data_IF_219640502381
#
_entry.id   IF_219640502381
#
_cell.length_a   1.000
_cell.length_b   1.000
_cell.length_c   1.000
_cell.angle_alpha   90.00
_cell.angle_beta   90.00
_cell.angle_gamma   90.00
#
_symmetry.space_group_name_H-M   'P 1'
#
loop_
_entity.id
_entity.type
_entity.pdbx_description
1 polymer ?
#
# COMPACT_ATOMS: atom_id res chain seq x y z
N UNK A 1 -12.12 21.10 5.17
CA UNK A 1 -12.71 19.80 4.69
C UNK A 1 -13.62 19.47 5.56
N UNK A 2 -14.57 18.44 4.76
CA UNK A 2 -15.65 18.31 5.25
C UNK A 2 -16.07 16.56 4.92
N UNK A 3 -16.11 16.09 6.02
CA UNK A 3 -15.95 14.53 6.48
C UNK A 3 -17.26 13.85 6.92
N UNK A 4 -18.12 13.35 6.26
CA UNK A 4 -19.47 13.07 6.36
C UNK A 4 -18.92 11.40 6.93
N UNK A 5 -19.30 10.59 7.88
CA UNK A 5 -19.56 9.02 8.06
C UNK A 5 -20.71 8.59 8.93
N UNK A 6 -20.98 7.63 9.34
CA UNK A 6 -21.82 6.74 9.81
C UNK A 6 -21.23 6.52 11.42
N UNK A 7 -22.11 6.75 12.36
CA UNK A 7 -22.03 6.78 13.68
C UNK A 7 -21.72 5.31 14.20
N UNK A 8 -21.06 3.95 14.90
CA UNK A 8 -21.17 2.95 15.69
C UNK A 8 -20.79 3.46 17.12
N UNK A 9 -20.77 4.02 17.39
CA UNK A 9 -20.42 4.78 18.61
C UNK A 9 -19.55 4.18 19.58
N UNK A 10 -18.49 4.81 18.52
CA UNK A 10 -16.83 4.96 19.07
C UNK A 10 -16.57 6.68 18.58
N UNK A 11 -17.32 7.21 18.58
CA UNK A 11 -17.15 9.27 18.01
C UNK A 11 -16.35 9.96 19.27
N UNK A 12 -16.23 9.59 20.49
CA UNK A 12 -15.83 10.42 21.44
C UNK A 12 -14.40 11.07 20.89
N UNK A 13 -13.48 10.32 20.40
CA UNK A 13 -12.45 11.26 19.77
C UNK A 13 -12.50 12.11 18.99
N UNK A 14 -13.56 12.56 18.56
CA UNK A 14 -13.54 13.60 17.84
C UNK A 14 -14.44 14.65 18.54
N UNK A 15 -15.20 14.06 19.36
CA UNK A 15 -15.46 15.61 20.43
C UNK A 15 -14.64 16.40 21.29
N UNK A 16 -13.53 15.05 21.83
CA UNK A 16 -12.59 15.78 22.76
C UNK A 16 -12.14 16.37 21.51
N UNK A 17 -11.23 16.01 20.31
CA UNK A 17 -10.69 17.09 19.30
C UNK A 17 -11.17 18.22 19.08
N UNK A 18 -12.40 18.24 19.33
CA UNK A 18 -13.33 20.31 18.67
C UNK A 18 -13.29 20.58 20.14
N UNK A 19 -12.98 19.76 21.60
CA UNK A 19 -13.27 20.72 22.75
C UNK A 19 -11.63 21.29 23.14
N UNK A 20 -11.07 20.25 22.78
CA UNK A 20 -9.43 20.61 22.98
C UNK A 20 -8.49 21.69 22.39
N UNK A 21 -9.21 22.01 21.05
CA UNK A 21 -8.59 22.39 20.41
C UNK A 21 -7.28 22.12 19.74
N UNK A 22 -7.02 20.54 19.69
CA UNK A 22 -5.58 20.20 19.94
C UNK A 22 -5.44 20.10 18.17
N UNK A 23 -4.62 19.94 17.42
CA UNK A 23 -3.71 19.67 16.37
C UNK A 23 -3.48 18.61 16.16
N UNK A 24 -4.11 17.43 15.13
CA UNK A 24 -3.91 16.11 14.92
C UNK A 24 -3.79 16.05 13.88
N UNK A 25 -3.18 14.89 13.30
CA UNK A 25 -2.56 14.35 11.73
C UNK A 25 -3.45 13.30 11.43
N UNK A 26 -3.95 12.76 10.25
CA UNK A 26 -4.02 11.59 9.68
C UNK A 26 -4.18 11.21 8.74
N UNK A 27 -4.62 10.49 8.36
CA UNK A 27 -5.11 10.22 6.70
C UNK A 27 -6.43 9.27 6.44
N UNK A 28 -6.83 9.88 5.31
CA UNK A 28 -7.73 9.16 4.85
C UNK A 28 -7.84 8.64 3.37
N UNK A 29 -8.11 7.15 3.55
CA UNK A 29 -7.73 5.96 2.40
C UNK A 29 -9.33 6.01 1.74
N UNK A 30 -9.00 6.49 0.45
CA UNK A 30 -9.81 6.28 -0.45
C UNK A 30 -9.82 4.55 -1.31
N UNK A 31 -10.94 4.11 -0.40
CA UNK A 31 -10.94 2.55 -1.07
C UNK A 31 -11.92 2.39 -1.99
N UNK A 32 -11.21 1.58 -3.48
CA UNK A 32 -11.67 0.90 -4.33
C UNK A 32 -12.23 -0.16 -4.12
N UNK A 33 -13.42 -1.36 -3.83
CA UNK A 33 -13.28 -2.29 -3.88
C UNK A 33 -13.15 -3.29 -3.14
N UNK A 34 -12.97 -2.39 -1.62
CA UNK A 34 -12.63 -3.16 -0.14
C UNK A 34 -11.37 -3.22 -0.22
N UNK A 35 -10.23 -3.75 -1.32
CA UNK A 35 -9.14 -4.16 -0.48
C UNK A 35 -8.39 -3.09 -1.40
N UNK A 36 -8.75 -2.09 -2.26
CA UNK A 36 -7.80 -1.28 -3.27
C UNK A 36 -7.76 -0.06 -3.04
N UNK A 37 -7.21 0.52 -2.50
CA UNK A 37 -6.87 1.86 -1.56
C UNK A 37 -6.43 2.62 -2.92
N UNK A 38 -7.40 3.39 -3.74
CA UNK A 38 -7.53 4.45 -5.35
C UNK A 38 -6.84 6.07 -4.64
N UNK A 39 -6.68 6.21 -3.53
CA UNK A 39 -5.81 7.44 -2.96
C UNK A 39 -5.99 7.36 -1.53
N UNK A 40 -4.70 8.41 -1.14
CA UNK A 40 -4.49 8.77 0.41
C UNK A 40 -4.71 10.17 0.36
N UNK A 41 -5.25 10.34 1.02
CA UNK A 41 -5.13 12.17 1.47
C UNK A 41 -4.57 12.26 2.98
N UNK A 42 -3.63 13.00 2.78
CA UNK A 42 -2.60 13.32 4.42
C UNK A 42 -3.15 14.64 4.61
N UNK A 43 -3.13 14.45 5.67
CA UNK A 43 -2.98 15.89 6.65
C UNK A 43 -2.42 16.46 7.75
N UNK A 44 -1.79 17.49 7.92
CA UNK A 44 -1.22 17.64 8.90
C UNK A 44 -1.86 18.92 9.90
N UNK A 45 -1.39 19.21 11.58
CA UNK A 45 -1.72 20.26 11.81
C UNK A 45 -3.14 20.91 11.67
N UNK A 46 -3.98 19.72 11.68
CA UNK A 46 -5.44 19.68 11.72
C UNK A 46 -6.72 19.77 12.66
N UNK A 47 -7.20 21.26 13.04
CA UNK A 47 -7.92 21.25 13.83
C UNK A 47 -9.68 20.80 13.22
N UNK A 48 -10.31 20.13 14.35
CA UNK A 48 -11.60 19.89 14.34
C UNK A 48 -12.72 21.31 14.72
N UNK A 49 -13.00 22.14 13.63
CA UNK A 49 -13.64 23.71 14.00
C UNK A 49 -15.48 22.98 14.28
N UNK A 50 -16.27 21.89 13.67
CA UNK A 50 -17.13 22.10 13.52
C UNK A 50 -17.51 20.58 13.50
N UNK A 51 -18.85 20.19 14.37
CA UNK A 51 -19.18 18.87 14.22
C UNK A 51 -20.34 19.21 14.27
N UNK A 52 -20.67 18.02 13.43
CA UNK A 52 -22.77 18.61 12.99
C UNK A 52 -23.17 16.91 13.23
N UNK A 53 -24.29 16.76 13.57
CA UNK A 53 -24.91 15.23 13.59
C UNK A 53 -26.23 15.43 13.22
N UNK A 54 -26.58 14.44 12.27
CA UNK A 54 -27.76 14.93 11.63
C UNK A 54 -28.70 12.80 12.03
N UNK A 55 -29.51 13.20 12.35
CA UNK A 55 -30.45 11.59 12.62
C UNK A 55 -31.72 12.11 11.98
N UNK A 56 -31.87 10.74 11.17
CA UNK A 56 -33.38 10.93 10.38
C UNK A 56 -34.46 9.97 10.18
N UNK A 57 -35.44 10.36 10.83
CA UNK A 57 -36.51 9.85 11.26
C UNK A 57 -36.58 8.21 10.17
N UNK A 58 -36.96 7.02 10.91
CA UNK A 58 -36.95 5.50 9.99
C UNK A 58 -35.72 5.12 10.66
N UNK A 59 -35.56 3.82 10.21
CA UNK A 59 -34.19 3.01 10.26
C UNK A 59 -32.63 3.52 9.55
N UNK A 60 -32.92 5.15 9.59
CA UNK A 60 -31.13 5.51 8.94
C UNK A 60 -30.47 5.66 10.11
N UNK A 61 -29.12 5.18 9.88
CA UNK A 61 -28.21 5.64 11.01
C UNK A 61 -27.80 6.89 11.31
N UNK A 62 -27.53 7.18 12.74
CA UNK A 62 -26.88 8.56 12.69
C UNK A 62 -25.69 8.58 11.98
N UNK A 63 -25.72 10.24 11.42
CA UNK A 63 -25.04 10.46 10.60
C UNK A 63 -23.62 11.98 11.24
N UNK A 64 -22.52 11.57 11.19
CA UNK A 64 -21.49 12.76 12.24
C UNK A 64 -20.55 13.67 10.85
N UNK A 65 -20.79 14.55 10.57
CA UNK A 65 -20.38 15.50 10.15
C UNK A 65 -18.90 16.60 10.39
N UNK A 66 -17.83 16.17 10.10
CA UNK A 66 -16.74 16.77 10.90
C UNK A 66 -16.47 17.80 9.57
N UNK A 67 -15.88 19.04 10.22
CA UNK A 67 -15.04 19.92 9.61
C UNK A 67 -14.32 20.33 10.16
N UNK A 68 -13.22 20.14 9.33
CA UNK A 68 -12.11 20.25 9.44
C UNK A 68 -10.99 21.26 8.61
N UNK A 69 -9.77 21.50 9.40
CA UNK A 69 -9.15 22.45 8.79
C UNK A 69 -7.72 22.28 9.35
N UNK A 70 -7.26 21.96 8.12
CA UNK A 70 -5.90 20.99 8.50
C UNK A 70 -4.89 22.52 7.73
N UNK A 71 -3.73 22.27 8.18
CA UNK A 71 -2.38 23.14 8.09
C UNK A 71 -1.54 23.03 6.68
N UNK A 72 -1.45 21.73 6.67
CA UNK A 72 -1.00 21.08 5.40
C UNK A 72 -1.88 19.76 4.65
N UNK A 73 -2.00 19.92 3.64
CA UNK A 73 -2.46 19.02 2.88
C UNK A 73 -1.79 18.17 1.74
N UNK A 74 -1.63 16.95 2.06
CA UNK A 74 -1.53 16.15 0.75
C UNK A 74 -2.10 15.12 0.26
N UNK A 75 -1.85 14.97 -1.24
CA UNK A 75 -2.99 14.23 -2.07
C UNK A 75 -2.10 13.01 -2.76
N UNK A 76 -1.64 11.68 -2.55
CA UNK A 76 -0.79 10.62 -3.06
C UNK A 76 0.33 11.77 -3.01
N UNK A 77 1.43 11.55 -3.71
CA UNK A 77 2.94 12.01 -4.35
C UNK A 77 2.52 13.80 -4.99
N UNK A 78 1.59 13.79 -5.57
CA UNK A 78 1.43 14.95 -5.78
C UNK A 78 1.36 16.43 -6.10
N UNK A 79 0.55 16.48 -5.22
CA UNK A 79 0.23 17.68 -4.63
C UNK A 79 0.25 18.45 -3.15
N UNK A 80 0.96 19.15 -2.38
CA UNK A 80 1.25 19.80 -1.20
C UNK A 80 0.63 20.92 -1.09
N UNK A 81 -0.57 21.45 -0.28
CA UNK A 81 -1.36 22.50 -0.43
C UNK A 81 -0.82 22.78 1.05
N UNK A 82 -0.60 24.15 1.49
CA UNK A 82 0.31 24.71 2.69
C UNK A 82 -0.46 25.96 3.18
N UNK A 83 -0.88 26.47 4.81
CA UNK A 83 -1.65 27.32 4.72
C UNK A 83 -0.52 28.01 5.72
N UNK A 84 -0.94 29.27 5.90
CA UNK A 84 0.22 30.27 6.63
C UNK A 84 0.52 29.80 8.36
N UNK A 85 0.19 29.60 8.85
CA UNK A 85 -0.49 29.29 10.01
C UNK A 85 0.07 27.39 10.48
N UNK A 86 0.56 26.80 9.52
CA UNK A 86 0.72 25.77 9.61
C UNK A 86 1.95 25.74 10.84
N UNK A 87 2.25 24.65 11.15
CA UNK A 87 3.68 24.66 12.24
C UNK A 87 4.21 23.32 11.61
N UNK A 88 4.05 22.33 11.42
CA UNK A 88 4.37 21.00 10.85
C UNK A 88 5.30 21.90 9.42
N UNK A 89 6.68 21.06 9.02
CA UNK A 89 7.47 21.54 8.14
C UNK A 89 7.57 20.17 7.46
N UNK A 90 7.03 20.19 6.08
CA UNK A 90 7.45 18.61 5.13
C UNK A 90 8.62 18.88 4.33
N UNK A 91 9.36 18.46 5.31
CA UNK A 91 10.57 18.27 4.22
C UNK A 91 10.12 17.10 2.95
N UNK A 92 11.27 17.64 2.16
CA UNK A 92 11.07 16.41 0.64
C UNK A 92 11.64 15.58 0.34
N UNK A 93 10.54 14.40 1.13
CA UNK A 93 11.14 13.13 1.41
C UNK A 93 10.84 12.17 2.60
N UNK A 94 10.18 12.90 3.55
CA UNK A 94 10.02 12.34 4.73
C UNK A 94 8.53 13.36 5.87
N UNK A 95 7.60 12.15 6.14
CA UNK A 95 6.61 12.67 6.54
C UNK A 95 6.61 12.60 8.03
N UNK A 96 7.79 13.72 8.65
CA UNK A 96 7.84 13.88 10.08
C UNK A 96 6.33 14.71 10.56
N UNK A 97 6.15 13.90 11.89
CA UNK A 97 5.46 14.39 13.01
C UNK A 97 6.37 15.15 14.22
N UNK A 98 6.24 16.34 14.14
CA UNK A 98 6.60 17.31 14.55
C UNK A 98 5.87 16.98 16.29
N UNK A 99 6.16 16.75 17.58
CA UNK A 99 5.47 16.86 18.45
C UNK A 99 5.97 18.22 19.07
N UNK A 100 4.62 19.05 19.92
CA UNK A 100 5.42 20.35 20.49
C UNK A 100 5.59 19.93 21.73
N UNK A 101 6.93 19.53 22.07
CA UNK A 101 7.16 19.36 23.85
C UNK A 101 6.69 20.44 24.78
N UNK A 102 5.70 20.64 25.08
CA UNK A 102 5.06 21.55 26.59
C UNK A 102 6.14 20.74 28.01
N UNK A 103 6.65 22.26 28.22
CA UNK A 103 7.27 22.52 29.68
C UNK A 103 6.26 22.06 30.72
N UNK A 104 5.87 21.06 30.71
CA UNK A 104 5.61 20.97 32.44
C UNK A 104 6.26 19.28 33.21
N UNK A 105 6.79 20.18 33.44
CA UNK A 105 8.05 19.42 35.07
C UNK A 105 6.74 17.91 35.33
N UNK A 106 7.22 16.45 35.50
CA UNK A 106 6.63 15.45 35.73
C UNK A 106 7.57 14.16 35.97
N UNK A 107 8.30 14.15 37.05
CA UNK A 107 9.15 13.04 37.09
C UNK A 107 8.52 11.63 36.91
N UNK A 108 8.20 10.92 36.19
CA UNK A 108 8.13 9.39 36.11
C UNK A 108 8.47 8.99 34.93
N UNK A 109 9.14 7.91 35.11
CA UNK A 109 9.90 6.24 34.33
C UNK A 109 9.64 6.95 32.61
N UNK A 110 10.90 7.10 32.36
CA UNK A 110 11.58 6.89 30.67
C UNK A 110 11.38 5.16 30.62
N UNK A 111 10.47 5.79 29.18
CA UNK A 111 10.05 4.46 28.25
C UNK A 111 9.63 5.57 26.85
N UNK A 112 10.26 6.55 26.38
CA UNK A 112 9.88 6.69 25.01
C UNK A 112 10.15 6.02 23.98
N UNK A 113 9.66 5.16 23.47
CA UNK A 113 9.34 4.96 22.08
C UNK A 113 9.87 5.92 21.56
N UNK A 114 11.33 6.46 20.66
CA UNK A 114 11.42 8.13 20.20
C UNK A 114 10.67 7.54 18.66
N UNK A 115 9.74 8.58 18.26
CA UNK A 115 9.19 8.24 17.13
C UNK A 115 10.18 7.73 15.79
N UNK A 116 9.77 7.05 15.18
CA UNK A 116 10.73 5.82 14.95
C UNK A 116 10.96 6.86 13.67
N UNK A 117 12.43 7.13 13.45
CA UNK A 117 12.49 7.73 12.50
C UNK A 117 12.95 6.62 11.03
N UNK A 118 12.17 6.68 10.14
CA UNK A 118 12.52 5.48 9.15
C UNK A 118 13.70 6.22 8.43
N UNK A 119 14.50 5.84 8.19
CA UNK A 119 16.07 6.22 7.40
C UNK A 119 15.16 5.13 5.79
N UNK A 120 15.46 6.08 5.00
CA UNK A 120 15.17 5.21 3.86
C UNK A 120 16.39 4.72 2.56
N UNK A 121 16.51 3.62 2.23
CA UNK A 121 18.18 2.92 2.05
C UNK A 121 17.87 3.97 0.71
N UNK A 122 19.58 4.55 0.19
CA UNK A 122 19.65 5.08 -0.93
C UNK A 122 19.32 4.30 -2.23
N UNK A 123 18.56 4.80 -2.93
CA UNK A 123 18.12 4.25 -4.70
C UNK A 123 19.00 2.97 -4.77
N UNK A 124 17.94 2.24 -5.34
CA UNK A 124 18.29 0.79 -6.24
C UNK A 124 18.00 0.69 -7.37
N UNK A 125 18.63 1.11 -8.30
CA UNK A 125 18.21 0.53 -9.53
C UNK A 125 18.34 -0.87 -9.83
N UNK A 126 16.86 -1.66 -9.99
CA UNK A 126 17.32 -3.05 -10.16
C UNK A 126 17.50 -2.97 -11.78
N UNK A 127 18.71 -4.05 -11.87
CA UNK A 127 18.88 -4.45 -13.09
C UNK A 127 19.12 -5.93 -13.52
N UNK A 128 18.95 -6.60 -14.60
CA UNK A 128 18.60 -5.77 -15.57
C UNK A 128 17.20 -5.57 -15.43
N UNK A 129 16.42 -4.36 -16.41
CA UNK A 129 15.21 -4.39 -16.08
C UNK A 129 14.09 -5.10 -16.60
N UNK A 130 12.84 -4.93 -16.05
CA UNK A 130 12.29 -5.75 -16.57
C UNK A 130 11.63 -6.26 -18.10
N UNK A 131 11.30 -6.91 -18.50
CA UNK A 131 11.11 -6.96 -20.35
C UNK A 131 9.74 -7.71 -20.54
N UNK A 132 8.28 -7.22 -21.32
CA UNK A 132 7.44 -7.94 -22.28
C UNK A 132 8.30 -8.67 -22.65
N UNK A 133 7.54 -9.99 -22.80
CA UNK A 133 7.72 -11.04 -23.61
C UNK A 133 7.08 -10.64 -25.13
N UNK A 134 8.23 -11.04 -25.95
CA UNK A 134 7.92 -10.71 -27.43
C UNK A 134 6.42 -10.36 -28.02
N UNK A 135 6.06 -12.18 -27.57
CA UNK A 135 4.59 -12.46 -28.45
C UNK A 135 3.59 -11.33 -27.22
N UNK A 136 3.85 -10.33 -26.48
CA UNK A 136 3.02 -9.42 -25.49
C UNK A 136 2.93 -7.85 -26.25
N UNK A 137 4.11 -7.95 -26.97
CA UNK A 137 4.54 -6.74 -27.16
C UNK A 137 3.37 -6.16 -28.30
N UNK A 138 3.03 -4.55 -28.72
CA UNK A 138 2.22 -4.09 -29.39
C UNK A 138 0.85 -4.60 -29.08
N UNK A 139 0.60 -5.14 -27.52
CA UNK A 139 -0.86 -4.99 -27.19
C UNK A 139 -1.00 -4.28 -26.28
N UNK A 140 -1.59 -3.02 -25.80
CA UNK A 140 -1.84 -2.39 -25.01
C UNK A 140 -2.37 -2.74 -23.68
N UNK A 141 -3.17 -3.95 -23.65
CA UNK A 141 -3.35 -4.93 -22.67
C UNK A 141 -2.31 -5.38 -21.67
N UNK A 142 -1.55 -5.81 -22.26
CA UNK A 142 -0.59 -6.44 -21.71
C UNK A 142 0.93 -5.58 -21.21
N UNK A 143 0.82 -4.49 -21.88
CA UNK A 143 2.00 -3.21 -21.63
C UNK A 143 1.00 -2.64 -20.40
N UNK A 144 0.05 -2.26 -20.38
CA UNK A 144 -0.67 -1.63 -19.26
C UNK A 144 -0.84 -2.59 -17.53
N UNK A 145 -0.71 -3.82 -18.43
CA UNK A 145 -0.66 -5.00 -17.11
C UNK A 145 0.23 -5.26 -16.74
N UNK A 146 1.57 -5.32 -17.75
CA UNK A 146 2.94 -5.15 -17.14
C UNK A 146 3.59 -3.90 -16.62
N UNK A 147 3.34 -2.77 -16.51
CA UNK A 147 3.17 -1.74 -15.56
C UNK A 147 2.72 -2.04 -14.63
N UNK A 148 1.10 -1.94 -14.32
CA UNK A 148 0.10 -2.19 -13.08
C UNK A 148 1.41 -3.03 -12.19
N UNK A 149 1.54 -4.10 -12.69
CA UNK A 149 2.30 -5.42 -11.53
C UNK A 149 3.56 -5.18 -11.45
N UNK A 150 4.26 -4.58 -12.13
CA UNK A 150 5.70 -4.19 -11.59
C UNK A 150 5.62 -3.14 -10.76
N UNK A 151 4.76 -1.92 -10.94
CA UNK A 151 4.50 -1.12 -9.83
C UNK A 151 4.33 -1.48 -8.30
N UNK A 152 3.15 -2.25 -8.55
CA UNK A 152 2.68 -3.03 -7.21
C UNK A 152 4.00 -3.85 -6.74
N UNK A 153 4.64 -4.55 -7.31
CA UNK A 153 6.03 -5.30 -7.07
C UNK A 153 6.77 -4.12 -6.32
N UNK A 154 7.06 -2.82 -6.63
CA UNK A 154 7.95 -2.21 -6.39
C UNK A 154 7.35 -1.72 -4.64
N UNK A 155 6.23 -1.04 -4.66
CA UNK A 155 5.82 -0.42 -4.03
C UNK A 155 5.93 -1.58 -2.37
N UNK A 156 4.91 -2.83 -2.92
CA UNK A 156 5.35 -3.63 -2.54
C UNK A 156 7.15 -3.75 -1.37
N UNK A 157 8.08 -3.94 -2.18
CA UNK A 157 9.28 -3.99 -1.80
C UNK A 157 9.14 -2.69 -1.03
N UNK A 158 8.85 -1.88 -1.49
CA UNK A 158 9.66 -0.06 -0.62
C UNK A 158 8.92 0.15 0.28
N UNK A 159 7.78 -1.02 0.74
CA UNK A 159 6.83 -0.85 2.13
C UNK A 159 7.29 -1.69 2.66
N UNK A 160 8.41 -2.35 3.09
CA UNK A 160 8.93 -3.48 3.80
C UNK A 160 10.33 -2.63 4.27
N UNK A 161 10.86 -2.85 5.50
CA UNK A 161 12.28 -2.43 6.09
C UNK A 161 13.47 -3.80 5.43
N UNK A 162 14.48 -3.12 5.34
CA UNK A 162 15.70 -3.90 5.05
C UNK A 162 15.44 -5.06 5.96
N UNK A 163 15.51 -4.97 7.20
CA UNK A 163 15.73 -6.25 8.15
C UNK A 163 14.17 -7.20 7.52
N UNK A 164 12.96 -6.99 7.51
CA UNK A 164 11.63 -7.87 7.29
C UNK A 164 12.34 -8.47 5.13
N UNK A 165 12.58 -7.58 4.73
CA UNK A 165 12.91 -8.54 3.25
C UNK A 165 14.18 -8.82 2.82
N UNK A 166 15.50 -8.88 3.93
CA UNK A 166 16.17 -9.81 3.56
C UNK A 166 15.55 -11.40 4.27
N UNK A 167 14.94 -11.35 5.55
CA UNK A 167 14.79 -12.40 6.41
C UNK A 167 14.10 -13.14 5.18
N UNK A 168 12.42 -12.30 4.74
CA UNK A 168 11.93 -13.09 3.77
C UNK A 168 12.41 -13.54 2.70
N UNK A 169 13.46 -13.06 2.24
CA UNK A 169 14.55 -13.64 1.18
C UNK A 169 15.24 -14.95 1.79
N UNK A 170 16.02 -15.21 2.99
CA UNK A 170 16.63 -15.84 3.60
C UNK A 170 15.28 -17.48 3.79
N UNK A 171 14.33 -16.85 4.00
CA UNK A 171 13.17 -17.96 4.58
C UNK A 171 13.05 -18.42 2.92
N UNK A 172 12.94 -17.55 1.63
CA UNK A 172 12.63 -18.40 0.79
C UNK A 172 13.49 -18.92 0.15
N UNK A 173 14.29 -19.07 0.41
CA UNK A 173 15.91 -19.49 -0.14
C UNK A 173 16.23 -20.89 0.46
N UNK A 174 15.95 -20.87 1.66
CA UNK A 174 15.82 -21.97 2.59
C UNK A 174 14.77 -22.85 2.28
N UNK A 175 13.22 -22.74 2.13
CA UNK A 175 12.26 -23.22 2.38
C UNK A 175 11.13 -22.99 0.80
N UNK A 176 11.52 -22.35 -0.37
CA UNK A 176 10.99 -22.26 -1.40
C UNK A 176 9.99 -21.30 -1.11
N UNK A 177 8.59 -21.62 -2.04
CA UNK A 177 7.60 -21.32 -1.69
C UNK A 177 6.30 -21.91 -0.89
N UNK A 178 5.63 -21.16 -0.03
CA UNK A 178 4.97 -21.32 1.14
C UNK A 178 3.94 -22.32 0.53
N UNK A 179 3.64 -23.09 1.41
CA UNK A 179 2.35 -24.21 0.72
C UNK A 179 0.92 -22.92 1.29
N UNK A 180 0.91 -22.47 1.75
CA UNK A 180 -0.15 -21.68 2.69
C UNK A 180 -0.28 -20.51 1.88
N UNK A 181 0.41 -20.36 1.10
CA UNK A 181 0.45 -19.11 -0.07
C UNK A 181 -0.89 -19.28 -0.97
N UNK A 182 -1.39 -20.55 -1.21
CA UNK A 182 -2.12 -21.27 -2.03
C UNK A 182 -3.23 -21.42 -1.23
N UNK A 183 -3.66 -21.05 0.17
CA UNK A 183 -4.75 -20.77 0.88
C UNK A 183 -5.15 -19.36 0.63
N UNK A 184 -4.21 -18.32 1.05
CA UNK A 184 -4.52 -17.15 0.80
C UNK A 184 -4.80 -16.96 -0.73
N UNK A 185 -4.35 -17.14 -1.91
CA UNK A 185 -5.04 -17.24 -3.02
C UNK A 185 -5.68 -17.51 -3.30
N UNK A 186 -6.29 -18.56 -3.07
CA UNK A 186 -8.19 -19.26 -2.99
C UNK A 186 -9.02 -18.24 -2.13
N UNK A 187 -8.72 -18.00 -1.02
CA UNK A 187 -9.27 -17.09 -0.25
C UNK A 187 -9.52 -15.59 -1.23
N UNK A 188 -9.02 -14.89 -1.77
CA UNK A 188 -8.40 -13.69 -2.73
C UNK A 188 -9.83 -14.06 -3.98
N UNK A 189 -9.29 -15.36 -4.64
CA UNK A 189 -10.25 -15.42 -5.87
C UNK A 189 -11.70 -15.68 -5.44
N UNK A 190 -11.97 -16.12 -3.98
CA UNK A 190 -13.33 -16.90 -3.64
C UNK A 190 -13.90 -15.55 -3.24
N UNK A 191 -13.19 -14.13 -2.92
CA UNK A 191 -13.74 -13.35 -2.41
C UNK A 191 -14.01 -12.28 -4.04
N UNK A 192 -13.19 -11.92 -4.59
CA UNK A 192 -13.50 -11.55 -6.22
C UNK A 192 -14.48 -12.02 -7.18
N UNK A 193 -14.73 -13.45 -6.49
CA UNK A 193 -15.51 -14.33 -7.83
C UNK A 193 -16.92 -13.94 -6.96
N UNK A 194 -17.39 -14.06 -5.50
CA UNK A 194 -18.29 -13.45 -4.77
C UNK A 194 -18.61 -12.33 -5.10
N UNK A 195 -17.83 -11.32 -5.01
CA UNK A 195 -18.24 -9.81 -5.47
C UNK A 195 -18.55 -9.76 -6.76
N UNK A 196 -17.63 -10.31 -7.88
CA UNK A 196 -18.70 -9.94 -9.24
C UNK A 196 -19.96 -10.57 -9.26
N UNK A 197 -20.17 -12.07 -9.06
CA UNK A 197 -21.07 -12.86 -8.94
C UNK A 197 -22.42 -11.53 -8.19
N UNK A 198 -22.14 -10.83 -7.21
CA UNK A 198 -23.18 -9.90 -6.77
C UNK A 198 -23.56 -8.80 -7.60
N UNK A 199 -22.49 -8.14 -8.00
CA UNK A 199 -22.25 -7.15 -8.79
C UNK A 199 -23.41 -7.31 -9.97
N UNK A 200 -22.94 -8.49 -10.67
CA UNK A 200 -24.14 -9.06 -12.32
C UNK A 200 -25.28 -9.06 -11.80
N UNK A 201 -25.57 -9.76 -10.40
CA UNK A 201 -27.09 -10.00 -10.01
C UNK A 201 -27.91 -8.47 -10.01
N UNK A 202 -26.83 -7.84 -9.01
CA UNK A 202 -27.24 -6.51 -9.44
C UNK A 202 -27.53 -5.57 -10.60
N UNK A 203 -26.72 -5.44 -11.24
CA UNK A 203 -27.00 -4.79 -12.82
C UNK A 203 -28.18 -5.89 -13.21
N UNK A 204 -28.22 -6.96 -13.24
CA UNK A 204 -29.33 -7.55 -14.15
C UNK A 204 -30.98 -7.37 -13.33
N UNK A 205 -31.29 -6.78 -12.30
CA UNK A 205 -32.33 -6.70 -11.35
C UNK A 205 -33.16 -7.94 -11.00
N UNK A 206 -34.28 -8.22 -10.74
CA UNK A 206 -35.19 -9.11 -10.67
C UNK A 206 -34.94 -10.82 -11.44
N UNK A 207 -34.64 -10.42 -12.81
CA UNK A 207 -35.05 -11.34 -13.87
C UNK A 207 -33.57 -11.60 -14.36
N UNK A 208 -32.62 -12.59 -13.71
CA UNK A 208 -31.59 -13.07 -13.78
C UNK A 208 -31.49 -14.21 -14.03
N UNK A 209 -30.64 -15.15 -14.70
CA UNK A 209 -30.11 -16.68 -15.35
C UNK A 209 -28.63 -16.23 -13.76
N UNK A 210 -29.32 -16.88 -12.83
CA UNK A 210 -27.99 -17.67 -12.03
C UNK A 210 -26.72 -18.35 -12.72
N UNK A 211 -27.33 -18.68 -13.65
CA UNK A 211 -26.06 -19.96 -13.76
C UNK A 211 -25.45 -18.82 -15.33
N UNK A 212 -25.66 -18.44 -15.96
CA UNK A 212 -25.23 -16.84 -17.07
C UNK A 212 -24.59 -16.22 -16.67
N UNK A 213 -25.08 -15.89 -15.08
CA UNK A 213 -24.34 -15.09 -14.30
C UNK A 213 -22.69 -15.95 -14.38
N UNK A 214 -22.66 -16.68 -13.43
CA UNK A 214 -22.19 -17.73 -13.09
C UNK A 214 -20.67 -17.93 -13.81
N UNK A 215 -21.22 -18.75 -14.89
CA UNK A 215 -20.42 -18.81 -16.51
C UNK A 215 -19.56 -17.30 -16.79
N UNK A 216 -19.94 -16.17 -17.31
CA UNK A 216 -20.05 -14.76 -17.43
C UNK A 216 -18.18 -14.51 -16.37
N UNK A 217 -18.79 -14.60 -14.85
CA UNK A 217 -17.90 -14.63 -13.64
C UNK A 217 -16.49 -15.51 -13.62
N UNK A 218 -16.91 -16.85 -13.94
CA UNK A 218 -16.09 -17.87 -14.13
C UNK A 218 -15.18 -17.71 -15.43
N UNK A 219 -15.81 -17.00 -17.00
CA UNK A 219 -14.55 -16.61 -18.00
C UNK A 219 -14.01 -15.64 -17.56
N UNK A 220 -14.61 -14.68 -16.57
CA UNK A 220 -13.71 -13.66 -16.59
C UNK A 220 -12.36 -13.52 -15.66
N UNK A 221 -12.61 -14.78 -14.50
CA UNK A 221 -11.26 -14.98 -13.76
C UNK A 221 -10.39 -16.40 -14.38
N UNK A 222 -10.69 -16.78 -15.64
CA UNK A 222 -10.12 -17.93 -16.34
C UNK A 222 -8.46 -17.80 -16.84
N UNK A 223 -8.37 -16.29 -16.56
CA UNK A 223 -7.53 -15.60 -17.11
C UNK A 223 -6.60 -14.95 -15.88
N UNK A 224 -7.10 -14.91 -14.90
CA UNK A 224 -6.51 -13.99 -13.63
C UNK A 224 -6.32 -14.88 -12.70
N UNK A 225 -4.87 -14.33 -11.73
CA UNK A 225 -4.39 -15.11 -10.93
C UNK A 225 -4.35 -14.43 -9.62
N UNK A 226 -4.04 -14.74 -8.20
CA UNK A 226 -4.18 -13.98 -7.15
C UNK A 226 -2.21 -13.38 -6.54
N UNK A 227 -2.23 -12.24 -6.99
CA UNK A 227 -1.03 -11.57 -7.36
C UNK A 227 -0.35 -11.78 -5.27
N UNK A 228 0.55 -12.16 -5.23
CA UNK A 228 1.65 -11.33 -3.82
C UNK A 228 2.71 -10.16 -4.25
N UNK A 229 2.28 -8.96 -3.39
CA UNK A 229 3.01 -8.01 -3.01
C UNK A 229 4.00 -7.75 -2.56
N UNK A 230 4.99 -7.96 -2.89
CA UNK A 230 5.51 -8.62 -3.54
C UNK A 230 5.92 -10.00 -3.94
N UNK A 231 6.35 -10.22 -4.98
CA UNK A 231 6.35 -12.09 -5.17
C UNK A 231 7.19 -12.42 -3.70
N UNK A 232 6.79 -13.78 -3.27
CA UNK A 232 7.61 -14.42 -3.06
C UNK A 232 9.41 -14.83 -2.56
N UNK A 233 9.69 -14.75 -3.95
CA UNK A 233 11.16 -14.82 -4.45
C UNK A 233 11.48 -13.12 -4.22
N UNK A 234 10.75 -12.22 -4.63
CA UNK A 234 11.41 -10.86 -3.86
C UNK A 234 11.57 -10.54 -3.12
N UNK A 235 10.98 -11.41 -2.05
CA UNK A 235 11.22 -10.66 -0.55
C UNK A 235 9.49 -10.96 -0.39
N UNK A 236 8.48 -10.91 -0.63
CA UNK A 236 6.84 -10.93 -0.48
C UNK A 236 6.88 -11.36 1.04
N UNK A 237 5.52 -11.44 1.46
CA UNK A 237 5.38 -11.97 2.42
C UNK A 237 4.28 -12.81 2.03
N UNK A 238 3.87 -14.20 2.34
CA UNK A 238 3.12 -15.56 2.13
C UNK A 238 1.36 -14.87 2.43
N UNK A 239 1.60 -13.98 3.32
CA UNK A 239 -0.23 -13.56 3.25
C UNK A 239 -0.25 -12.05 2.48
N UNK A 240 0.87 -11.96 2.21
CA UNK A 240 0.29 -10.42 1.16
C UNK A 240 0.05 -10.44 -0.42
N UNK A 241 -1.46 -11.23 -0.54
CA UNK A 241 -2.24 -11.38 -1.54
C UNK A 241 -3.27 -10.62 -1.79
N UNK A 242 -3.58 -9.65 -2.23
CA UNK A 242 -4.72 -8.62 -2.21
C UNK A 242 -5.77 -8.59 -3.62
N UNK A 243 -5.05 -9.07 -4.59
CA UNK A 243 -5.26 -8.39 -6.02
C UNK A 243 -5.28 -9.55 -6.97
N UNK A 244 -5.93 -9.79 -7.81
CA UNK A 244 -5.56 -10.50 -9.26
C UNK A 244 -5.65 -9.63 -10.41
N UNK A 245 -4.65 -10.23 -10.75
CA UNK A 245 -3.67 -10.01 -12.51
C UNK A 245 -3.74 -11.44 -13.51
N UNK A 246 -3.55 -10.16 -14.64
CA UNK A 246 -3.07 -11.41 -15.55
C UNK A 246 -2.34 -12.41 -15.63
N UNK A 247 -2.46 -14.07 -15.55
CA UNK A 247 -1.74 -14.85 -15.25
C UNK A 247 -0.52 -14.60 -16.02
N UNK A 248 -0.49 -14.55 -17.44
CA UNK A 248 0.71 -14.55 -18.33
C UNK A 248 1.26 -13.70 -17.90
N UNK A 249 0.77 -12.39 -17.80
CA UNK A 249 2.38 -11.15 -17.05
C UNK A 249 2.78 -11.65 -15.43
N UNK A 250 1.87 -12.14 -14.76
CA UNK A 250 2.59 -12.40 -13.67
C UNK A 250 3.71 -13.55 -13.31
N UNK A 251 3.27 -14.91 -14.50
CA UNK A 251 4.36 -15.82 -14.74
C UNK A 251 5.46 -15.32 -15.44
N UNK A 252 5.34 -14.36 -16.32
CA UNK A 252 6.35 -13.61 -17.31
C UNK A 252 7.50 -13.15 -16.50
N UNK A 253 6.51 -11.89 -15.22
CA UNK A 253 7.58 -10.98 -14.20
C UNK A 253 8.11 -12.24 -13.40
N UNK A 254 7.64 -12.90 -12.70
CA UNK A 254 8.35 -14.08 -11.65
C UNK A 254 9.73 -15.11 -12.04
N UNK A 255 9.05 -15.21 -13.63
CA UNK A 255 10.23 -15.75 -14.02
C UNK A 255 11.44 -14.97 -14.25
N UNK A 256 11.42 -13.71 -14.28
CA UNK A 256 12.63 -12.84 -14.06
C UNK A 256 13.27 -12.55 -13.00
N UNK A 257 12.47 -13.08 -11.47
CA UNK A 257 12.91 -12.29 -10.57
C UNK A 257 13.99 -13.65 -10.42
N UNK A 258 13.81 -14.81 -10.55
CA UNK A 258 14.89 -16.13 -10.27
C UNK A 258 15.82 -16.16 -11.63
N UNK A 259 15.39 -15.95 -12.65
CA UNK A 259 16.77 -15.74 -14.01
C UNK A 259 17.99 -16.31 -13.33
N UNK A 260 18.54 -17.56 -13.43
CA UNK A 260 19.73 -18.36 -12.90
C UNK A 260 20.95 -16.96 -13.19
N UNK A 261 21.01 -16.43 -14.21
CA UNK A 261 22.78 -15.60 -14.56
C UNK A 261 21.81 -13.66 -14.19
N UNK A 262 20.67 -13.90 -13.95
CA UNK A 262 20.64 -12.56 -14.14
C UNK A 262 19.44 -12.30 -13.43
N UNK A 263 19.29 -12.67 -12.17
CA UNK A 263 17.80 -12.59 -11.01
C UNK A 263 18.06 -11.26 -10.39
N UNK A 264 16.99 -10.86 -10.89
CA UNK A 264 16.38 -9.02 -10.42
C UNK A 264 16.64 -9.26 -8.06
N UNK A 265 15.89 -10.65 -7.95
CA UNK A 265 16.43 -10.68 -7.02
C UNK A 265 17.40 -10.72 -5.96
N UNK A 266 18.23 -11.34 -6.56
CA UNK A 266 19.47 -11.61 -6.35
C UNK A 266 20.17 -10.09 -6.03
N UNK A 267 20.23 -9.71 -7.77
CA UNK A 267 21.22 -8.30 -7.86
C UNK A 267 20.22 -7.49 -6.43
N UNK A 268 19.01 -7.29 -5.90
CA UNK A 268 18.74 -5.91 -5.30
C UNK A 268 19.38 -7.01 -3.78
N UNK A 269 19.82 -8.03 -3.45
CA UNK A 269 20.44 -8.24 -2.13
C UNK A 269 21.63 -8.37 -2.32
N UNK A 270 22.57 -8.40 -3.34
CA UNK A 270 23.97 -7.71 -3.57
C UNK A 270 23.86 -6.44 -3.48
N UNK A 271 22.94 -5.18 -4.10
CA UNK A 271 23.12 -4.35 -3.74
C UNK A 271 23.05 -3.56 -2.16
N UNK A 272 21.85 -4.34 -1.63
CA UNK A 272 22.05 -4.17 -0.21
C UNK A 272 22.86 -4.79 0.66
N UNK A 273 23.56 -6.02 0.56
CA UNK A 273 24.61 -6.23 1.64
C UNK A 273 25.67 -5.27 1.34
N UNK A 274 26.05 -4.71 -0.35
CA UNK A 274 27.19 -3.50 -0.41
C UNK A 274 26.70 -2.50 0.47
N UNK A 275 25.60 -1.60 0.24
CA UNK A 275 25.24 -0.67 1.23
C UNK A 275 25.63 -1.09 2.97
N UNK A 276 25.41 -2.02 2.93
CA UNK A 276 24.84 -2.60 4.96
C UNK A 276 26.47 -2.69 5.13
N UNK A 277 27.57 -2.91 4.00
CA UNK A 277 29.00 -3.37 4.78
C UNK A 277 29.89 -1.81 4.74
N UNK A 278 28.79 -0.84 4.23
CA UNK A 278 29.75 0.29 4.26
C UNK A 278 30.76 1.22 5.54
N UNK A 279 30.94 1.61 5.56
CA UNK A 279 31.86 2.55 6.60
C UNK A 279 30.58 3.85 7.10
N UNK A 280 30.23 3.98 7.65
CA UNK A 280 29.72 3.12 9.07
C UNK A 280 28.80 1.62 8.29
N UNK A 281 29.12 0.39 9.28
CA UNK A 281 28.52 -0.65 8.94
C UNK A 281 26.85 -0.62 9.73
N UNK A 282 25.97 -0.94 9.04
CA UNK A 282 24.68 -1.02 9.45
C UNK A 282 23.93 -2.22 9.94
N UNK A 283 23.90 -2.01 11.23
CA UNK A 283 23.32 -3.37 11.90
C UNK A 283 22.15 -3.97 12.10
N UNK A 284 21.58 -4.50 12.47
CA UNK A 284 20.51 -5.03 12.37
C UNK A 284 19.05 -4.52 12.90
N UNK A 285 19.39 -4.04 13.78
CA UNK A 285 18.65 -3.54 14.33
C UNK A 285 18.44 -1.52 13.85
N UNK A 286 19.19 -1.79 13.38
CA UNK A 286 19.29 -0.12 12.20
C UNK A 286 18.14 -0.81 10.94
N UNK A 287 18.77 -1.57 10.79
CA UNK A 287 18.06 -2.51 9.52
C UNK A 287 16.48 -2.62 9.61
N UNK A 288 15.97 -2.54 10.73
CA UNK A 288 14.73 -2.48 11.23
C UNK A 288 13.63 -1.04 10.94
N UNK A 289 14.74 -0.32 11.20
CA UNK A 289 14.26 0.93 10.80
C UNK A 289 14.13 1.77 9.78
N UNK A 290 15.28 1.24 8.53
CA UNK A 290 15.51 1.30 7.64
C UNK A 290 14.28 0.47 6.24
N UNK A 291 14.05 1.52 5.44
CA UNK A 291 13.00 1.37 4.48
C UNK A 291 13.93 0.89 2.96
N UNK A 292 12.96 -0.22 2.32
CA UNK A 292 13.59 -0.55 1.54
C UNK A 292 13.43 0.81 0.32
N UNK A 293 14.42 0.80 -1.03
CA UNK A 293 13.79 1.76 -1.65
C UNK A 293 14.48 1.22 -3.07
N UNK A 294 13.83 0.60 -3.65
CA UNK A 294 13.97 0.09 -5.37
C UNK A 294 13.25 1.01 -5.98
N UNK A 295 13.75 1.00 -7.61
CA UNK A 295 12.96 1.41 -8.65
C UNK A 295 13.16 0.53 -9.21
N UNK A 296 12.36 0.15 -10.06
CA UNK A 296 12.23 -0.79 -12.08
C UNK A 296 12.55 0.18 -12.96
N UNK A 297 13.24 0.03 -13.81
CA UNK A 297 13.41 1.16 -14.24
C UNK A 297 12.37 0.73 -15.60
N UNK A 298 11.71 1.53 -16.30
CA UNK A 298 10.85 1.60 -17.21
C UNK A 298 11.28 1.49 -18.85
N UNK A 299 11.87 0.61 -19.14
CA UNK A 299 12.32 -0.50 -20.60
C UNK A 299 10.97 0.18 -21.11
N UNK A 300 9.89 0.52 -20.96
CA UNK A 300 8.59 0.66 -22.13
C UNK A 300 8.40 2.26 -23.03
N UNK A 301 9.65 3.01 -21.87
CA UNK A 301 10.07 3.79 -22.78
C UNK A 301 10.79 4.04 -23.89
N UNK A 302 11.39 3.23 -23.88
CA UNK A 302 12.61 2.55 -24.72
C UNK A 302 12.24 1.94 -26.32
N UNK A 303 11.04 1.70 -26.30
CA UNK A 303 10.45 1.60 -27.84
C UNK A 303 9.63 2.24 -28.22
N UNK A 304 10.02 3.56 -28.57
CA UNK A 304 10.05 5.09 -29.44
C UNK A 304 10.53 4.75 -30.73
#
# INVERSE_FOLDING_TARGET
MTLAFECKGEEQFFYDWLNEGAMHNGEIHFIYNEVEIADIFRFWDCFCVKIEEYMSVGNSPMMMVLYLSPGIIKRNNLEVREKVWKVSTLSNGSDYYAQKEDDTDCSRSKNFLSPAVFFVLPVIHVKPPFKLKKKFQHNSHYEKEMRRQLKMQEDGINNLTVFEWLNNRRTFKKNGRSSESKNFQKAVRKAYYRKKLYEYMSLAGENYDLDEIKLKVGNELKDLVALHNPDQIAGGDVKDVKVLGDKRINSSIGSQWGAKDSGRAQYIEDEILKKLAGPPEIKEEQQKQIKMNVIFADELELIK
#
